data_IF_189689722794
#
_entry.id   IF_189689722794
#
_cell.length_a   1.000
_cell.length_b   1.000
_cell.length_c   1.000
_cell.angle_alpha   90.00
_cell.angle_beta   90.00
_cell.angle_gamma   90.00
#
_symmetry.space_group_name_H-M   'P 1'
#
loop_
_entity.id
_entity.type
_entity.pdbx_description
1 polymer ?
#
# COMPACT_ATOMS: atom_id res chain seq x y z
N UNK A 1 1.91 -0.16 14.07
CA UNK A 1 3.03 -0.85 13.26
C UNK A 1 2.91 -2.03 13.95
N UNK A 2 2.09 -2.71 14.75
CA UNK A 2 1.89 -3.31 16.09
C UNK A 2 1.40 -4.67 14.83
N UNK A 3 0.29 -3.82 14.20
CA UNK A 3 -0.75 -4.82 13.71
C UNK A 3 -0.28 -5.56 12.42
N UNK A 4 0.71 -5.65 11.87
CA UNK A 4 1.50 -6.55 10.88
C UNK A 4 2.51 -7.53 11.52
N UNK A 5 2.91 -7.47 13.04
CA UNK A 5 3.38 -8.74 13.18
C UNK A 5 2.40 -9.98 13.86
N UNK A 6 1.31 -9.40 14.26
CA UNK A 6 0.23 -10.16 14.95
C UNK A 6 -0.63 -11.09 13.97
N UNK A 7 -0.24 -10.89 12.47
CA UNK A 7 -0.63 -11.48 11.34
C UNK A 7 0.37 -12.45 10.76
N UNK A 8 1.85 -12.13 11.15
CA UNK A 8 2.81 -12.98 10.91
C UNK A 8 2.91 -14.29 11.93
N UNK A 9 2.39 -14.29 13.13
CA UNK A 9 2.06 -14.80 14.28
C UNK A 9 1.17 -15.97 14.23
N UNK A 10 0.40 -16.59 13.23
CA UNK A 10 -0.50 -17.43 13.02
C UNK A 10 -0.81 -18.67 13.84
N UNK A 11 -2.15 -18.72 14.31
CA UNK A 11 -2.27 -19.64 15.72
C UNK A 11 -1.99 -21.45 15.46
N UNK A 12 -0.69 -21.59 15.72
CA UNK A 12 -0.64 -23.27 15.30
C UNK A 12 -0.08 -23.58 16.92
N UNK A 13 -1.09 -24.19 17.45
CA UNK A 13 -1.23 -25.10 19.29
C UNK A 13 0.25 -26.12 19.31
N UNK A 14 0.48 -26.14 20.32
CA UNK A 14 1.12 -26.90 21.10
C UNK A 14 2.22 -27.02 20.60
N UNK A 15 2.90 -27.16 21.62
CA UNK A 15 3.93 -28.05 22.60
C UNK A 15 5.01 -26.99 23.18
N UNK A 16 4.56 -27.39 25.03
CA UNK A 16 5.62 -27.02 26.19
C UNK A 16 6.85 -27.48 26.24
N UNK A 17 8.14 -26.70 25.29
CA UNK A 17 9.84 -26.17 25.87
C UNK A 17 10.33 -25.24 25.70
N UNK A 18 10.55 -25.09 26.57
CA UNK A 18 12.67 -24.48 26.82
C UNK A 18 12.80 -22.80 26.59
N UNK A 19 13.24 -22.72 27.62
CA UNK A 19 13.61 -21.15 27.89
C UNK A 19 14.97 -20.81 27.12
N UNK A 20 14.78 -20.53 26.06
CA UNK A 20 15.42 -20.50 24.89
C UNK A 20 15.05 -19.48 23.84
N UNK A 21 13.83 -19.21 23.60
CA UNK A 21 13.45 -18.10 22.66
C UNK A 21 13.23 -16.54 23.26
N UNK A 22 13.53 -16.36 24.42
CA UNK A 22 13.50 -14.85 25.05
C UNK A 22 14.62 -14.14 24.60
N UNK A 23 15.25 -14.92 24.22
CA UNK A 23 17.24 -13.84 24.25
C UNK A 23 17.25 -13.45 22.43
N UNK A 24 16.68 -14.37 21.85
CA UNK A 24 16.41 -13.84 20.53
C UNK A 24 15.96 -12.86 20.23
N UNK A 25 14.86 -12.32 20.69
CA UNK A 25 13.83 -11.55 20.17
C UNK A 25 14.49 -9.85 20.86
N UNK A 26 15.46 -10.52 22.17
CA UNK A 26 15.91 -9.13 22.66
C UNK A 26 16.90 -8.58 21.84
N UNK A 27 18.01 -9.60 21.13
CA UNK A 27 19.30 -9.34 20.32
C UNK A 27 19.05 -8.56 18.78
N UNK A 28 17.75 -8.84 18.29
CA UNK A 28 17.45 -8.48 17.12
C UNK A 28 17.12 -7.13 17.02
N UNK A 29 16.45 -6.93 18.22
CA UNK A 29 15.83 -5.25 18.08
C UNK A 29 16.47 -4.33 18.16
N UNK A 30 17.73 -3.76 19.00
CA UNK A 30 18.20 -2.44 19.43
C UNK A 30 18.87 -2.08 18.01
N UNK A 31 18.99 -3.25 16.80
CA UNK A 31 20.10 -2.85 15.96
C UNK A 31 18.94 -1.98 14.68
N UNK A 32 17.65 -2.31 14.70
CA UNK A 32 16.78 -1.51 13.81
C UNK A 32 16.77 0.09 14.75
N UNK A 33 17.18 0.10 16.01
CA UNK A 33 16.19 1.59 16.42
C UNK A 33 17.91 2.82 15.95
N UNK A 34 18.21 2.28 15.32
CA UNK A 34 19.67 3.71 15.12
C UNK A 34 19.63 4.15 13.79
N UNK A 35 18.72 3.39 12.92
CA UNK A 35 18.69 3.95 11.26
C UNK A 35 17.37 4.99 11.53
N UNK A 36 16.25 4.45 11.79
CA UNK A 36 14.93 5.25 11.70
C UNK A 36 15.19 6.94 12.42
N UNK A 37 16.02 7.25 12.79
CA UNK A 37 16.32 8.70 13.01
C UNK A 37 16.82 9.08 12.36
N UNK A 38 17.17 9.20 11.28
CA UNK A 38 17.71 9.86 10.40
C UNK A 38 16.97 10.46 9.38
N UNK A 39 15.94 8.92 9.31
CA UNK A 39 14.49 8.89 8.52
C UNK A 39 13.89 10.26 7.98
N UNK A 40 13.27 11.27 9.48
CA UNK A 40 13.06 12.47 9.86
C UNK A 40 13.52 13.45 9.03
N UNK A 41 14.93 13.18 9.18
CA UNK A 41 15.93 14.24 8.95
C UNK A 41 16.40 14.55 7.74
N UNK A 42 16.23 13.57 6.79
CA UNK A 42 16.73 13.66 5.89
C UNK A 42 14.85 13.95 5.13
N UNK A 43 14.38 13.79 5.26
CA UNK A 43 12.71 14.21 4.68
C UNK A 43 12.67 15.75 5.36
N UNK A 44 13.41 16.32 6.07
CA UNK A 44 13.37 17.69 6.32
C UNK A 44 13.76 19.04 5.39
N UNK A 45 14.64 18.12 4.38
CA UNK A 45 15.39 18.95 3.48
C UNK A 45 14.73 19.43 2.37
N UNK A 46 13.45 19.63 1.87
CA UNK A 46 12.69 19.45 0.72
C UNK A 46 11.62 20.59 0.66
N UNK A 47 11.67 21.53 1.30
CA UNK A 47 10.34 22.35 1.39
C UNK A 47 8.85 23.01 0.61
N UNK A 48 8.20 23.74 1.41
CA UNK A 48 7.63 24.67 1.73
C UNK A 48 6.19 24.96 0.59
N UNK A 49 5.10 25.37 1.28
CA UNK A 49 3.81 25.43 1.12
C UNK A 49 2.71 24.35 0.93
N UNK A 50 1.20 25.27 1.46
CA UNK A 50 0.49 24.57 1.45
C UNK A 50 -0.40 23.98 0.30
N UNK A 51 -0.29 24.69 -0.64
CA UNK A 51 -0.41 24.49 -2.22
C UNK A 51 0.69 23.03 -2.85
N UNK A 52 1.74 23.57 -2.65
CA UNK A 52 2.81 22.12 -2.59
C UNK A 52 2.83 21.66 -2.05
N UNK A 53 2.29 21.09 -0.93
CA UNK A 53 2.36 19.92 -0.01
C UNK A 53 0.88 19.16 -0.93
N UNK A 54 -0.06 19.76 -0.89
CA UNK A 54 -1.24 18.98 -1.59
C UNK A 54 -0.54 18.52 -3.30
N UNK A 55 -0.12 19.26 -4.21
CA UNK A 55 0.83 18.93 -5.06
C UNK A 55 1.43 17.94 -5.24
N UNK A 56 2.58 17.52 -4.30
CA UNK A 56 3.12 16.67 -3.93
C UNK A 56 2.62 15.07 -3.23
N UNK A 57 1.75 15.49 -2.71
CA UNK A 57 0.68 14.18 -2.38
C UNK A 57 0.05 13.81 -4.08
N UNK A 58 -0.73 14.97 -4.58
CA UNK A 58 -1.20 14.21 -5.71
C UNK A 58 -0.40 13.47 -6.50
N UNK A 59 0.80 13.88 -6.95
CA UNK A 59 1.99 13.38 -7.64
C UNK A 59 2.06 12.04 -7.58
N UNK A 60 3.01 11.87 -5.93
CA UNK A 60 2.74 10.51 -5.25
C UNK A 60 1.61 9.25 -5.46
N UNK A 61 0.86 10.02 -5.62
CA UNK A 61 -0.56 9.07 -5.06
C UNK A 61 -1.19 8.39 -6.78
N UNK A 62 -1.30 9.71 -7.44
CA UNK A 62 -1.70 9.55 -9.15
C UNK A 62 -1.06 8.73 -10.10
N UNK A 63 0.61 8.72 -9.90
CA UNK A 63 1.18 7.47 -10.63
C UNK A 63 1.01 6.11 -10.43
N UNK A 64 1.09 6.11 -9.03
CA UNK A 64 1.46 4.33 -8.44
C UNK A 64 -0.33 4.16 -8.67
N UNK A 65 -1.08 5.01 -8.15
CA UNK A 65 -2.65 4.77 -8.53
C UNK A 65 -3.01 4.02 -9.61
N UNK A 66 -2.57 4.77 -10.97
CA UNK A 66 -3.21 4.33 -12.15
C UNK A 66 -2.15 3.19 -12.69
N UNK A 67 -0.84 2.79 -12.47
CA UNK A 67 -0.33 1.80 -12.58
C UNK A 67 -1.68 0.31 -11.97
N UNK A 68 -1.11 0.65 -10.99
CA UNK A 68 -2.34 -0.49 -9.94
C UNK A 68 -3.27 -0.93 -10.64
N UNK A 69 -4.08 0.35 -11.02
CA UNK A 69 -5.53 0.20 -11.81
C UNK A 69 -5.47 -0.42 -13.26
N UNK A 70 -4.33 0.12 -14.02
CA UNK A 70 -3.82 -0.69 -15.48
C UNK A 70 -3.26 -2.03 -14.95
N UNK A 71 -3.04 -2.40 -13.98
CA UNK A 71 -2.22 -3.63 -13.99
C UNK A 71 -3.62 -4.61 -13.24
N UNK A 72 -4.30 -4.30 -12.83
CA UNK A 72 -5.49 -5.11 -11.74
C UNK A 72 -6.52 -4.88 -13.44
N UNK A 73 -6.70 -4.34 -14.48
CA UNK A 73 -7.45 -4.21 -15.81
C UNK A 73 -6.59 -5.92 -16.54
N UNK A 74 -5.26 -5.25 -16.77
CA UNK A 74 -4.93 -6.26 -17.68
C UNK A 74 -4.44 -7.84 -16.82
N UNK A 75 -4.58 -7.86 -15.43
CA UNK A 75 -4.70 -9.45 -14.89
C UNK A 75 -6.12 -9.86 -15.08
N UNK A 76 -6.85 -9.58 -15.41
CA UNK A 76 -8.28 -9.84 -15.95
C UNK A 76 -8.12 -10.75 -17.30
N UNK A 77 -8.71 -12.39 -17.27
CA UNK A 77 -8.61 -13.39 -18.19
C UNK A 77 -8.72 -12.48 -19.60
N UNK A 78 -8.30 -12.73 -20.13
CA UNK A 78 -8.84 -12.86 -21.81
C UNK A 78 -9.97 -13.14 -22.43
N UNK A 79 -10.01 -14.38 -21.54
CA UNK A 79 -11.60 -15.39 -21.77
C UNK A 79 -12.71 -14.08 -21.34
N UNK A 80 -12.70 -13.44 -20.33
CA UNK A 80 -13.52 -12.74 -20.10
C UNK A 80 -13.98 -11.70 -21.03
N UNK A 81 -13.64 -11.58 -22.34
CA UNK A 81 -13.50 -10.57 -23.54
C UNK A 81 -14.31 -11.43 -24.38
N UNK A 82 -13.59 -12.84 -24.29
CA UNK A 82 -14.76 -14.03 -25.49
C UNK A 82 -15.85 -14.34 -24.92
N UNK A 83 -16.22 -14.72 -23.55
CA UNK A 83 -17.39 -14.54 -23.15
C UNK A 83 -18.23 -13.57 -23.38
N UNK A 84 -17.84 -12.11 -23.39
CA UNK A 84 -18.69 -11.21 -23.51
C UNK A 84 -19.48 -11.03 -25.52
N UNK A 85 -18.43 -11.21 -26.01
CA UNK A 85 -18.37 -11.11 -27.31
C UNK A 85 -19.64 -12.38 -27.72
N UNK A 86 -19.81 -13.62 -27.07
CA UNK A 86 -20.50 -14.42 -27.29
C UNK A 86 -22.10 -13.97 -26.91
N UNK A 87 -22.09 -13.11 -26.08
CA UNK A 87 -23.14 -12.86 -25.20
C UNK A 87 -24.06 -11.44 -25.89
N UNK A 88 -22.92 -10.92 -26.65
CA UNK A 88 -23.59 -9.49 -27.47
C UNK A 88 -23.24 -8.32 -26.49
N UNK A 89 -22.85 -8.48 -25.55
CA UNK A 89 -22.29 -7.46 -24.40
C UNK A 89 -21.61 -6.31 -24.87
N UNK A 90 -21.93 -5.38 -25.18
CA UNK A 90 -21.39 -3.79 -25.65
C UNK A 90 -20.50 -3.17 -24.37
N UNK A 91 -19.37 -2.44 -24.98
CA UNK A 91 -17.95 -2.43 -24.43
C UNK A 91 -17.93 -1.82 -23.20
N UNK A 92 -19.53 -0.57 -22.94
CA UNK A 92 -19.82 0.15 -21.51
C UNK A 92 -20.59 -0.64 -20.54
N UNK A 93 -21.01 -1.81 -20.95
CA UNK A 93 -21.99 -2.78 -20.43
C UNK A 93 -20.94 -4.06 -19.60
N UNK A 94 -19.79 -4.14 -20.26
CA UNK A 94 -18.78 -5.03 -20.37
C UNK A 94 -17.94 -4.64 -19.35
N UNK A 95 -17.54 -3.33 -19.75
CA UNK A 95 -16.88 -2.75 -18.84
C UNK A 95 -17.39 -2.27 -17.15
N UNK A 96 -18.27 -2.33 -17.02
CA UNK A 96 -19.36 -1.91 -15.48
C UNK A 96 -19.54 -3.76 -15.12
N UNK A 97 -20.25 -4.33 -15.56
CA UNK A 97 -20.37 -5.91 -15.47
C UNK A 97 -18.90 -6.90 -15.24
N UNK A 98 -17.59 -6.68 -15.55
CA UNK A 98 -17.24 -7.69 -15.64
C UNK A 98 -15.58 -6.89 -14.99
N UNK A 99 -15.41 -5.89 -15.65
CA UNK A 99 -14.31 -5.30 -15.66
C UNK A 99 -13.98 -4.57 -14.37
N UNK A 100 -15.24 -3.99 -13.89
CA UNK A 100 -15.06 -3.04 -12.91
C UNK A 100 -15.11 -4.46 -11.51
N UNK A 101 -16.12 -4.81 -11.48
CA UNK A 101 -16.06 -6.18 -10.39
C UNK A 101 -14.91 -6.87 -10.26
N UNK A 102 -14.18 -7.45 -11.69
CA UNK A 102 -12.66 -7.99 -11.82
C UNK A 102 -11.57 -7.59 -11.55
N UNK A 103 -12.01 -5.82 -11.48
CA UNK A 103 -10.30 -5.02 -11.35
C UNK A 103 -10.55 -4.19 -9.80
N UNK A 104 -11.92 -4.70 -9.38
CA UNK A 104 -12.08 -4.16 -7.83
C UNK A 104 -11.05 -3.92 -6.50
N UNK A 105 -10.65 -5.50 -6.71
CA UNK A 105 -10.10 -5.98 -5.65
C UNK A 105 -8.14 -5.54 -5.75
N UNK A 106 -7.79 -5.31 -6.87
CA UNK A 106 -6.65 -4.93 -7.40
C UNK A 106 -7.02 -2.94 -7.18
N UNK A 107 -8.09 -2.78 -7.48
CA UNK A 107 -8.10 -1.01 -7.26
C UNK A 107 -8.00 -0.68 -5.53
N UNK A 108 -8.63 -1.48 -5.14
CA UNK A 108 -8.42 -1.57 -3.32
C UNK A 108 -7.14 -1.79 -2.63
N UNK A 109 -6.86 -2.32 -3.15
CA UNK A 109 -5.18 -2.94 -2.91
C UNK A 109 -4.18 -1.68 -3.50
N UNK A 110 -4.77 -1.23 -4.33
CA UNK A 110 -3.91 -0.20 -4.88
C UNK A 110 -4.14 1.54 -4.03
N UNK A 111 -5.19 1.06 -3.18
CA UNK A 111 -5.85 2.53 -2.97
C UNK A 111 -5.05 2.36 -1.54
N UNK A 112 -5.10 1.72 -0.67
CA UNK A 112 -4.62 1.06 0.27
C UNK A 112 -2.91 1.38 0.35
N UNK A 113 -2.57 0.93 -0.74
CA UNK A 113 -1.05 1.38 -0.65
C UNK A 113 -1.17 2.45 -1.17
N UNK A 114 -1.23 3.14 -1.67
CA UNK A 114 -1.21 4.72 -1.84
C UNK A 114 -2.03 5.44 -0.91
N UNK A 115 -2.61 5.18 0.06
CA UNK A 115 -3.24 5.78 0.76
C UNK A 115 -2.24 5.93 2.36
N UNK A 116 -1.35 4.79 2.25
CA UNK A 116 -0.38 4.43 2.95
C UNK A 116 0.94 5.82 2.99
N UNK A 117 1.12 5.58 1.44
CA UNK A 117 2.40 6.43 1.37
C UNK A 117 1.83 8.18 1.44
N UNK A 118 0.66 8.22 0.83
CA UNK A 118 -0.34 9.73 1.02
C UNK A 118 -0.18 10.40 2.42
N UNK A 119 -0.19 9.21 3.84
CA UNK A 119 -0.05 9.72 4.71
C UNK A 119 1.20 9.81 5.28
N UNK A 120 2.61 8.94 5.13
CA UNK A 120 3.53 9.44 5.09
C UNK A 120 4.15 10.73 4.46
N UNK A 121 3.42 11.04 3.40
CA UNK A 121 3.91 12.78 2.38
C UNK A 121 3.39 13.41 3.74
N UNK A 122 1.99 13.31 4.21
CA UNK A 122 1.39 14.10 5.01
C UNK A 122 2.37 14.60 6.00
N UNK A 123 2.62 13.55 6.69
CA UNK A 123 3.27 12.98 7.72
C UNK A 123 4.87 13.95 7.89
N UNK A 124 5.12 13.95 6.39
CA UNK A 124 6.58 14.64 6.18
C UNK A 124 6.59 16.31 5.93
N UNK A 125 5.10 16.51 5.56
CA UNK A 125 4.67 17.78 5.15
C UNK A 125 3.84 18.68 6.73
N UNK A 126 4.25 17.96 7.72
CA UNK A 126 3.74 18.42 8.90
C UNK A 126 4.74 18.73 9.52
N UNK A 127 6.12 17.85 9.58
CA UNK A 127 7.40 18.04 10.18
C UNK A 127 8.01 19.16 9.00
N UNK A 128 7.93 19.91 7.87
CA UNK A 128 8.45 20.82 7.34
C UNK A 128 8.21 22.07 8.37
N UNK A 129 6.99 22.50 9.00
CA UNK A 129 6.24 23.38 9.73
C UNK A 129 5.18 23.94 9.11
N UNK A 130 4.33 23.38 8.03
CA UNK A 130 3.29 23.97 7.36
C UNK A 130 2.74 24.87 8.23
N UNK A 131 2.49 25.86 8.19
CA UNK A 131 1.35 26.62 9.15
C UNK A 131 0.22 27.18 8.73
#
# INVERSE_FOLDING_TARGET
MSFVMDFVAGPHGSRPHGKRSSSFCTLVFPSWSLGTRWIPLALLWFGIGDRSAVFLIYLSVVLPLTVFTTSGIHRIRPDYRMVAQYYGITGWELARTVILPGAFPEIVVGLRITLATAWLVILAAEMIGVR
#
